data_IF_248792796648
#
_entry.id   IF_248792796648
#
_cell.length_a   1.000
_cell.length_b   1.000
_cell.length_c   1.000
_cell.angle_alpha   90.00
_cell.angle_beta   90.00
_cell.angle_gamma   90.00
#
_symmetry.space_group_name_H-M   'P 1'
#
loop_
_entity.id
_entity.type
_entity.pdbx_description
1 polymer ?
#
# COMPACT_ATOMS: atom_id res chain seq x y z
N UNK A 1 22.64 1.48 17.24
CA UNK A 1 21.76 0.94 16.26
C UNK A 1 20.77 2.10 15.86
N UNK A 2 20.48 2.40 14.88
CA UNK A 2 19.35 2.90 14.27
C UNK A 2 17.89 2.70 15.21
N UNK A 3 17.64 2.92 16.07
CA UNK A 3 16.15 2.86 16.52
C UNK A 3 15.28 3.04 15.14
N UNK A 4 14.51 2.01 14.72
CA UNK A 4 13.11 1.99 13.18
C UNK A 4 12.32 2.96 14.03
N UNK A 5 11.72 4.31 14.19
CA UNK A 5 10.72 4.65 14.72
C UNK A 5 9.22 4.35 14.13
N UNK A 6 9.14 3.78 13.05
CA UNK A 6 7.83 3.01 12.67
C UNK A 6 7.03 4.37 11.95
N UNK A 7 8.05 5.63 12.30
CA UNK A 7 6.93 6.81 11.00
C UNK A 7 6.68 6.82 9.81
N UNK A 8 5.47 7.45 9.12
CA UNK A 8 5.65 7.97 8.25
C UNK A 8 6.25 9.42 7.99
N UNK A 9 6.70 9.76 6.60
CA UNK A 9 7.23 10.57 6.40
C UNK A 9 6.26 11.53 6.31
N UNK A 10 5.14 11.35 5.80
CA UNK A 10 3.78 11.86 5.20
C UNK A 10 3.48 13.45 6.30
N UNK A 11 3.04 14.44 5.66
CA UNK A 11 2.39 15.47 6.26
C UNK A 11 1.23 15.63 6.17
N UNK A 12 0.55 16.13 7.46
CA UNK A 12 -1.20 15.85 7.45
C UNK A 12 -1.61 16.86 6.23
N UNK A 13 -1.13 17.66 5.58
CA UNK A 13 -1.08 18.79 4.54
C UNK A 13 -1.19 18.02 3.08
N UNK A 14 -0.29 16.83 2.61
CA UNK A 14 -0.26 16.07 1.97
C UNK A 14 -1.30 14.75 2.27
N UNK A 15 -1.68 14.60 3.00
CA UNK A 15 -2.95 13.72 3.50
C UNK A 15 -4.38 14.03 3.18
N UNK A 16 -4.17 15.43 3.67
CA UNK A 16 -5.52 16.39 3.20
C UNK A 16 -5.53 17.18 1.76
N UNK A 17 -4.61 16.84 0.73
CA UNK A 17 -4.50 17.27 -0.66
C UNK A 17 -5.05 15.63 -0.83
N UNK A 18 -4.84 14.37 -0.87
CA UNK A 18 -5.11 13.08 -1.32
C UNK A 18 -6.26 12.82 -0.97
N UNK A 19 -6.43 12.92 0.28
CA UNK A 19 -8.50 12.68 0.48
C UNK A 19 -8.97 13.67 -0.26
N UNK A 20 -9.00 15.06 -0.42
CA UNK A 20 -9.38 15.90 -0.90
C UNK A 20 -9.32 15.46 -2.60
N UNK A 21 -9.11 15.33 -3.52
CA UNK A 21 -8.86 14.54 -4.83
C UNK A 21 -9.81 13.53 -4.58
N UNK A 22 -9.12 12.32 -3.98
CA UNK A 22 -9.83 11.04 -4.09
C UNK A 22 -11.59 11.22 -3.33
N UNK A 23 -12.12 12.03 -2.42
CA UNK A 23 -13.47 12.45 -2.46
C UNK A 23 -14.19 13.05 -3.25
N UNK A 24 -13.74 14.45 -3.82
CA UNK A 24 -14.47 15.68 -4.64
C UNK A 24 -13.97 15.36 -5.78
N UNK A 25 -13.00 14.32 -6.62
CA UNK A 25 -12.76 14.57 -7.74
C UNK A 25 -12.70 13.31 -8.54
N UNK A 26 -11.43 12.61 -7.91
CA UNK A 26 -11.66 10.92 -8.55
C UNK A 26 -10.16 10.44 -8.15
N UNK A 27 -10.35 8.96 -8.35
CA UNK A 27 -8.95 8.73 -7.78
C UNK A 27 -7.94 8.64 -8.62
N UNK A 28 -8.25 8.83 -9.84
CA UNK A 28 -7.50 9.09 -11.27
C UNK A 28 -6.96 10.54 -10.85
N UNK A 29 -7.59 11.57 -10.29
CA UNK A 29 -6.94 13.09 -10.36
C UNK A 29 -5.52 12.82 -9.00
N UNK A 30 -6.13 11.56 -7.88
CA UNK A 30 -4.79 11.58 -6.60
C UNK A 30 -3.85 11.31 -8.03
N UNK A 31 -3.76 10.26 -8.99
CA UNK A 31 -2.81 9.62 -9.00
C UNK A 31 -1.84 10.94 -10.29
N UNK A 32 -2.39 11.58 -10.52
CA UNK A 32 -1.60 12.90 -11.27
C UNK A 32 -0.72 13.49 -10.24
N UNK A 33 -1.54 13.86 -9.33
CA UNK A 33 -1.04 14.53 -7.86
C UNK A 33 0.70 13.89 -7.65
N UNK A 34 0.49 12.35 -7.12
CA UNK A 34 1.36 10.96 -7.00
C UNK A 34 2.54 11.73 -8.15
N UNK A 35 1.94 11.61 -9.35
CA UNK A 35 3.26 11.90 -10.52
C UNK A 35 4.52 12.82 -9.89
N UNK A 36 3.67 14.10 -9.62
CA UNK A 36 4.49 15.31 -9.29
C UNK A 36 5.42 14.27 -7.54
N UNK A 37 4.46 14.31 -6.95
CA UNK A 37 5.13 13.83 -5.21
C UNK A 37 6.58 12.97 -5.69
N UNK A 38 6.04 11.79 -6.66
CA UNK A 38 7.24 10.83 -6.54
C UNK A 38 8.17 11.20 -7.19
N UNK A 39 7.84 11.97 -8.15
CA UNK A 39 9.10 12.94 -8.84
C UNK A 39 10.10 13.70 -7.48
N UNK A 40 9.38 14.54 -7.02
CA UNK A 40 9.74 15.09 -6.01
C UNK A 40 10.68 14.71 -4.60
N UNK A 41 10.23 13.02 -4.45
CA UNK A 41 10.90 12.27 -3.29
C UNK A 41 11.90 11.36 -4.11
N UNK A 42 12.03 11.20 -5.69
CA UNK A 42 12.78 10.82 -6.32
C UNK A 42 14.30 12.03 -6.08
N UNK A 43 13.87 13.23 -6.47
CA UNK A 43 15.35 14.00 -6.21
C UNK A 43 15.30 14.18 -5.08
N UNK A 44 15.02 14.72 -4.22
CA UNK A 44 15.50 15.31 -2.62
C UNK A 44 15.25 13.97 -1.85
N UNK A 45 15.01 12.85 -1.41
CA UNK A 45 15.09 11.82 -0.53
C UNK A 45 16.36 10.71 -0.61
N UNK A 46 17.55 11.57 -0.50
CA UNK A 46 18.71 10.80 -1.01
C UNK A 46 18.81 9.58 -0.02
N UNK A 47 18.56 9.76 1.21
CA UNK A 47 18.93 8.48 1.92
C UNK A 47 18.05 7.01 1.20
N UNK A 48 16.68 7.43 1.51
CA UNK A 48 16.11 5.60 0.75
C UNK A 48 15.90 5.58 -0.37
N UNK A 49 16.72 6.99 -1.28
CA UNK A 49 16.78 6.41 -2.78
C UNK A 49 18.41 5.86 -2.65
N UNK A 50 19.32 5.76 -2.34
CA UNK A 50 20.50 5.04 -1.68
C UNK A 50 20.15 3.79 -1.58
N UNK A 51 19.21 3.46 -1.16
CA UNK A 51 19.17 2.12 -0.12
C UNK A 51 18.41 1.58 -1.18
N UNK A 52 17.34 1.82 -2.08
CA UNK A 52 16.89 1.51 -3.15
C UNK A 52 17.73 1.10 -4.41
N UNK A 53 17.98 1.85 -4.43
CA UNK A 53 19.27 2.02 -5.14
C UNK A 53 20.13 0.92 -5.39
N UNK A 54 20.75 0.68 -3.97
CA UNK A 54 21.62 -0.43 -3.53
C UNK A 54 20.98 -1.65 -4.36
N UNK A 55 19.87 -1.65 -3.74
CA UNK A 55 18.97 -3.03 -3.78
C UNK A 55 18.52 -3.09 -5.58
N UNK A 56 18.62 -2.36 -6.20
CA UNK A 56 18.37 -2.66 -7.80
C UNK A 56 19.53 -2.70 -8.55
N UNK A 57 20.67 -1.87 -8.08
CA UNK A 57 22.21 -2.09 -8.56
C UNK A 57 22.85 -3.52 -8.17
N UNK A 58 22.48 -3.89 -6.97
CA UNK A 58 23.61 -4.64 -5.99
C UNK A 58 23.24 -6.09 -6.23
N UNK A 59 22.07 -6.37 -5.71
CA UNK A 59 21.28 -7.45 -5.56
C UNK A 59 20.17 -7.92 -6.86
N UNK A 60 20.12 -6.78 -7.15
CA UNK A 60 19.22 -7.20 -9.07
C UNK A 60 20.09 -7.24 -10.29
N UNK A 61 20.89 -6.54 -9.88
CA UNK A 61 21.61 -6.13 -11.24
C UNK A 61 21.52 -5.69 -12.56
N UNK A 62 20.73 -4.19 -11.57
CA UNK A 62 20.09 -3.67 -12.88
C UNK A 62 21.11 -2.62 -13.25
N UNK A 63 21.54 -2.28 -14.57
CA UNK A 63 21.65 -1.21 -15.44
C UNK A 63 21.40 0.02 -14.48
N UNK A 64 22.75 1.47 -14.47
CA UNK A 64 22.30 2.63 -13.80
C UNK A 64 21.45 3.24 -14.14
N UNK A 65 20.45 3.74 -15.57
CA UNK A 65 19.67 3.91 -16.22
C UNK A 65 18.44 3.23 -15.18
N UNK A 66 18.30 2.00 -15.11
CA UNK A 66 17.33 0.86 -15.37
C UNK A 66 16.82 1.40 -13.61
N UNK A 67 18.71 1.02 -12.81
CA UNK A 67 17.95 1.38 -11.55
C UNK A 67 17.68 2.84 -10.87
N UNK A 68 18.27 4.17 -11.77
CA UNK A 68 17.12 5.03 -11.02
C UNK A 68 15.54 5.48 -11.63
N UNK A 69 15.62 4.78 -12.73
CA UNK A 69 14.08 4.89 -13.23
C UNK A 69 13.16 3.51 -12.18
N UNK A 70 13.81 2.58 -11.25
CA UNK A 70 13.33 2.00 -10.33
C UNK A 70 13.25 2.79 -9.08
N UNK A 71 13.79 3.60 -8.75
CA UNK A 71 13.72 4.10 -7.57
C UNK A 71 12.72 5.50 -8.06
N UNK A 72 12.23 5.76 -9.20
CA UNK A 72 10.70 6.74 -9.38
C UNK A 72 9.64 5.43 -9.07
N UNK A 73 9.88 4.42 -10.02
CA UNK A 73 8.93 3.55 -10.09
C UNK A 73 8.43 3.26 -8.50
N UNK A 74 9.60 2.89 -8.11
CA UNK A 74 9.37 2.72 -6.40
C UNK A 74 8.69 3.56 -5.43
N UNK A 75 8.90 4.94 -5.32
CA UNK A 75 8.45 5.62 -4.77
C UNK A 75 6.85 6.00 -5.41
N UNK A 76 6.45 5.51 -6.80
CA UNK A 76 5.05 5.93 -7.23
C UNK A 76 4.51 4.33 -6.83
N UNK A 77 4.62 3.73 -6.77
CA UNK A 77 3.68 2.38 -6.64
C UNK A 77 3.56 1.98 -4.88
N UNK A 78 4.49 2.98 -4.33
CA UNK A 78 4.60 2.59 -2.84
C UNK A 78 3.53 3.87 -2.60
N UNK A 79 3.29 5.28 -3.14
CA UNK A 79 2.42 5.81 -3.01
C UNK A 79 0.71 5.79 -3.82
N UNK A 80 0.92 4.63 -4.65
CA UNK A 80 -0.30 4.21 -5.60
C UNK A 80 -0.68 3.49 -4.10
N UNK A 81 -0.39 2.46 -3.53
CA UNK A 81 -0.58 1.46 -2.44
C UNK A 81 -0.99 2.62 -1.30
N UNK A 82 -0.86 3.29 -1.31
CA UNK A 82 -1.02 4.23 -0.04
C UNK A 82 -2.58 5.24 -0.70
N UNK A 83 -2.64 5.27 -1.60
CA UNK A 83 -4.03 6.00 -2.54
C UNK A 83 -5.14 4.63 -2.91
N UNK A 84 -4.49 3.67 -2.59
CA UNK A 84 -5.51 2.68 -3.10
C UNK A 84 -6.09 1.82 -1.89
N UNK A 85 -5.76 1.60 -0.61
CA UNK A 85 -6.07 1.67 0.56
C UNK A 85 -7.18 2.51 0.88
N UNK A 86 -6.60 3.95 1.07
CA UNK A 86 -7.44 5.07 1.85
C UNK A 86 -8.91 5.14 0.39
N UNK A 87 -8.74 4.95 -0.98
CA UNK A 87 -10.09 4.98 -1.72
C UNK A 87 -10.56 4.05 -1.58
N UNK A 88 -10.90 2.84 -1.21
CA UNK A 88 -10.87 1.47 -1.00
C UNK A 88 -11.85 1.47 0.68
N UNK A 89 -11.21 1.51 1.63
CA UNK A 89 -11.75 2.19 2.49
C UNK A 89 -12.36 3.31 2.65
N UNK A 90 -12.86 4.11 1.80
CA UNK A 90 -13.35 5.10 1.54
C UNK A 90 -14.87 4.61 0.88
N UNK A 91 -15.11 3.29 1.08
CA UNK A 91 -16.54 2.83 0.19
C UNK A 91 -15.73 3.35 -1.84
N UNK A 92 -14.71 3.42 -1.95
CA UNK A 92 -14.47 3.62 -3.43
C UNK A 92 -14.01 2.50 -4.41
N UNK A 93 -14.37 1.37 -3.66
CA UNK A 93 -13.99 0.16 -4.27
C UNK A 93 -14.49 -0.34 -5.75
N UNK A 94 -15.68 -0.26 -6.18
CA UNK A 94 -16.11 -0.17 -7.47
C UNK A 94 -15.13 0.52 -8.50
N UNK A 95 -14.28 1.70 -8.07
CA UNK A 95 -13.72 2.16 -8.61
C UNK A 95 -12.22 1.38 -9.64
N UNK A 96 -11.79 -0.05 -9.18
CA UNK A 96 -11.06 -0.45 -9.30
C UNK A 96 -11.43 -2.10 -10.00
N UNK A 97 -10.90 -2.74 -10.67
CA UNK A 97 -11.00 -3.86 -10.92
C UNK A 97 -9.83 -4.90 -10.84
N UNK A 98 -10.23 -5.86 -9.49
CA UNK A 98 -9.88 -7.18 -8.98
C UNK A 98 -9.73 -8.68 -10.20
N UNK A 99 -8.71 -9.36 -9.71
CA UNK A 99 -8.70 -10.33 -10.24
C UNK A 99 -8.00 -11.42 -9.09
N UNK A 100 -9.02 -12.52 -8.55
CA UNK A 100 -7.76 -13.59 -7.58
C UNK A 100 -7.36 -14.30 -8.27
N UNK A 101 -6.75 -14.66 -7.82
CA UNK A 101 -5.59 -16.31 -8.34
C UNK A 101 -5.61 -17.09 -6.72
N UNK A 102 -6.31 -18.12 -7.46
CA UNK A 102 -6.53 -19.55 -6.04
C UNK A 102 -7.63 -19.34 -4.77
N UNK A 103 -8.20 -18.16 -5.19
CA UNK A 103 -9.16 -18.31 -4.26
C UNK A 103 -10.21 -19.47 -4.58
N UNK A 104 -10.54 -19.74 -5.25
CA UNK A 104 -11.12 -21.60 -5.22
C UNK A 104 -10.54 -22.07 -4.56
N UNK A 105 -9.13 -22.50 -4.21
CA UNK A 105 -8.46 -22.78 -2.95
C UNK A 105 -8.96 -22.56 -1.73
N UNK A 106 -9.27 -21.07 -1.52
CA UNK A 106 -9.65 -20.60 0.07
C UNK A 106 -10.79 -21.12 0.24
N UNK A 107 -12.14 -20.78 -0.56
CA UNK A 107 -13.51 -21.52 -0.60
C UNK A 107 -13.90 -22.73 -0.41
N UNK A 108 -12.85 -23.56 -1.02
CA UNK A 108 -12.65 -25.05 -0.78
C UNK A 108 -12.47 -25.24 0.83
N UNK A 109 -11.20 -24.59 1.20
CA UNK A 109 -10.47 -25.15 2.49
C UNK A 109 -11.31 -24.53 3.80
N UNK A 110 -12.41 -23.76 3.45
CA UNK A 110 -13.58 -22.98 4.52
C UNK A 110 -14.58 -23.94 3.94
N UNK A 111 -15.23 -23.92 3.34
CA UNK A 111 -16.17 -24.91 2.73
C UNK A 111 -16.17 -26.45 3.72
N UNK A 112 -15.14 -26.75 3.39
CA UNK A 112 -14.65 -28.16 4.22
C UNK A 112 -14.40 -28.25 5.73
N UNK A 113 -14.67 -26.82 6.01
CA UNK A 113 -14.03 -26.67 7.69
C UNK A 113 -12.68 -27.03 8.02
N UNK A 114 -11.69 -26.93 7.02
CA UNK A 114 -10.18 -26.89 7.18
C UNK A 114 -9.65 -25.76 7.40
N UNK A 115 -8.93 -25.50 8.57
CA UNK A 115 -8.19 -24.33 8.58
C UNK A 115 -7.14 -24.29 8.05
N UNK A 116 -6.32 -23.04 7.65
CA UNK A 116 -5.35 -22.81 6.78
C UNK A 116 -4.35 -21.24 7.42
N UNK A 117 -3.40 -21.56 6.91
CA UNK A 117 -2.36 -20.43 7.09
C UNK A 117 -1.94 -19.48 6.06
N UNK A 118 -2.56 -18.74 5.63
CA UNK A 118 -2.28 -17.23 4.90
C UNK A 118 -0.72 -16.76 5.18
N UNK A 119 0.53 -16.92 4.76
CA UNK A 119 1.80 -16.50 4.93
C UNK A 119 1.75 -15.87 3.44
N UNK A 120 2.28 -14.17 4.32
CA UNK A 120 2.25 -13.23 3.19
C UNK A 120 3.60 -12.48 3.28
N UNK A 121 3.80 -11.70 2.06
CA UNK A 121 5.28 -10.55 2.92
C UNK A 121 4.30 -9.24 2.06
N UNK A 122 5.75 -8.77 2.81
CA UNK A 122 5.48 -7.31 2.74
C UNK A 122 5.82 -6.51 1.19
N UNK A 123 5.08 -6.87 0.26
CA UNK A 123 5.03 -6.49 -1.20
C UNK A 123 3.57 -6.34 -1.71
N UNK A 124 3.82 -5.08 -2.47
CA UNK A 124 2.06 -4.74 -2.69
C UNK A 124 1.12 -4.28 -1.61
N UNK A 125 0.20 -4.09 -1.70
CA UNK A 125 -0.84 -3.71 -0.43
C UNK A 125 -1.52 -4.87 0.02
N UNK A 126 -1.08 -5.38 1.47
CA UNK A 126 -1.83 -6.32 1.99
C UNK A 126 -3.25 -5.90 2.76
N UNK A 127 -3.03 -4.75 3.05
CA UNK A 127 -4.30 -4.31 3.98
C UNK A 127 -5.62 -4.23 3.15
N UNK A 128 -5.27 -4.13 1.46
CA UNK A 128 -6.62 -4.15 1.28
C UNK A 128 -6.97 -6.03 1.21
N UNK A 129 -6.08 -6.65 1.89
CA UNK A 129 -6.76 -8.31 1.79
C UNK A 129 -7.60 -8.26 2.83
N UNK A 130 -8.25 -7.25 3.77
CA UNK A 130 -9.14 -7.29 4.52
C UNK A 130 -10.72 -7.42 4.02
N UNK A 131 -10.83 -6.04 3.14
CA UNK A 131 -11.80 -5.95 2.44
C UNK A 131 -12.39 -7.13 1.64
N UNK A 132 -11.42 -7.55 1.07
CA UNK A 132 -11.56 -9.11 -0.17
C UNK A 132 -12.13 -9.90 0.86
N UNK A 133 -11.18 -10.42 1.90
CA UNK A 133 -11.68 -11.79 2.93
C UNK A 133 -13.24 -11.85 3.59
N UNK A 134 -13.87 -10.63 3.63
CA UNK A 134 -14.97 -10.45 4.04
C UNK A 134 -16.24 -10.62 3.13
N UNK A 135 -16.12 -10.72 1.62
CA UNK A 135 -16.83 -11.44 0.78
C UNK A 135 -16.28 -12.87 0.30
N UNK A 136 -15.69 -13.25 0.52
CA UNK A 136 -15.08 -14.72 0.74
C UNK A 136 -16.11 -15.30 1.71
N UNK A 137 -16.18 -14.89 2.76
CA UNK A 137 -16.60 -15.81 3.83
C UNK A 137 -17.36 -14.74 4.51
N UNK A 138 -18.53 -15.27 4.76
CA UNK A 138 -19.78 -14.70 5.72
C UNK A 138 -19.60 -15.23 7.20
N UNK A 139 -19.26 -16.48 7.43
CA UNK A 139 -19.15 -17.04 8.62
C UNK A 139 -17.92 -17.44 9.44
N UNK A 140 -17.10 -17.17 8.46
CA UNK A 140 -15.55 -18.01 9.26
C UNK A 140 -14.64 -16.42 10.02
N UNK A 141 -14.54 -16.64 11.02
CA UNK A 141 -13.47 -15.46 11.54
C UNK A 141 -11.89 -16.19 11.17
N UNK A 142 -11.86 -14.67 10.47
CA UNK A 142 -10.24 -14.02 10.10
C UNK A 142 -9.75 -13.69 10.90
N UNK A 143 -8.80 -13.83 11.61
CA UNK A 143 -7.59 -13.81 12.85
C UNK A 143 -6.65 -13.25 11.74
N UNK A 144 -6.15 -11.77 11.56
CA UNK A 144 -5.14 -11.42 11.55
C UNK A 144 -4.43 -10.56 12.68
N UNK A 145 -2.75 -11.28 12.72
CA UNK A 145 -1.95 -10.92 13.58
C UNK A 145 -1.31 -9.89 12.70
N UNK A 146 -1.38 -8.26 13.03
CA UNK A 146 -0.69 -7.28 13.04
C UNK A 146 0.29 -6.34 14.24
N UNK A 147 1.43 -5.39 13.48
CA UNK A 147 2.23 -4.54 14.50
C UNK A 147 1.29 -3.34 14.34
N UNK A 148 0.62 -2.68 15.53
CA UNK A 148 0.42 -1.22 15.19
C UNK A 148 1.55 -0.48 15.54
N UNK A 149 2.21 0.22 14.43
CA UNK A 149 3.05 1.24 14.71
C UNK A 149 2.40 2.85 13.76
N UNK A 150 1.22 3.13 13.71
CA UNK A 150 0.69 4.12 12.91
C UNK A 150 0.71 5.02 13.95
N UNK A 151 0.74 6.73 13.54
CA UNK A 151 1.28 8.07 14.18
C UNK A 151 -0.36 8.07 14.95
N UNK A 152 -0.93 8.11 16.28
CA UNK A 152 -1.96 8.60 17.24
C UNK A 152 -2.68 9.66 16.19
N UNK A 153 -2.13 10.92 15.69
CA UNK A 153 -2.51 11.79 15.15
C UNK A 153 -3.20 11.63 13.72
N UNK A 154 -3.47 10.68 12.96
CA UNK A 154 -3.38 10.19 11.65
C UNK A 154 -4.64 9.50 11.98
N UNK A 155 -4.29 8.54 12.84
CA UNK A 155 -5.64 7.82 13.34
C UNK A 155 -7.10 8.22 14.23
N UNK A 156 -6.57 9.51 14.54
CA UNK A 156 -7.77 10.33 15.19
C UNK A 156 -8.18 11.22 13.98
N UNK A 157 -7.20 11.62 13.23
CA UNK A 157 -8.19 12.42 11.59
C UNK A 157 -8.50 11.61 10.78
N UNK A 158 -8.86 9.82 10.71
CA UNK A 158 -9.39 8.89 9.96
C UNK A 158 -10.75 8.70 11.11
N UNK A 159 -10.82 8.79 12.05
CA UNK A 159 -11.94 8.40 12.94
C UNK A 159 -12.79 9.57 13.27
N UNK A 160 -12.75 10.68 13.06
CA UNK A 160 -13.31 11.97 12.58
C UNK A 160 -13.96 12.56 11.54
#
# INVERSE_FOLDING_TARGET
MAKWSGKSKGTVLGYKIFIFFIKNVSVRAAYLVLFFVASYYTLFSWKSGKAIYYYFRRRLHYPLLKSFISIYKSYYVFGQTLIDKSAISAGLRDQFTYEFDGVEKLKELLHNKNGGILISAHVGNFEIAEFFFKEIDENSEINLVTTDQEHTAIKDYLES
#
